data_IF_385237935533
#
_entry.id   IF_385237935533
#
_cell.length_a   1.000
_cell.length_b   1.000
_cell.length_c   1.000
_cell.angle_alpha   90.00
_cell.angle_beta   90.00
_cell.angle_gamma   90.00
#
_symmetry.space_group_name_H-M   'P 1'
#
loop_
_entity.id
_entity.type
_entity.pdbx_description
1 polymer ?
#
# COMPACT_ATOMS: atom_id res chain seq x y z
N UNK A 1 -9.71 -6.43 29.18
CA UNK A 1 -10.27 -5.46 28.48
C UNK A 1 -9.81 -5.23 26.47
N UNK A 2 -10.22 -6.11 26.05
CA UNK A 2 -9.73 -5.63 24.35
C UNK A 2 -10.47 -4.96 23.97
N UNK A 3 -8.99 -3.83 23.62
CA UNK A 3 -9.33 -2.85 22.12
C UNK A 3 -9.61 -3.31 21.04
N UNK A 4 -10.85 -3.54 20.91
CA UNK A 4 -11.01 -4.19 19.37
C UNK A 4 -10.61 -2.65 18.28
N UNK A 5 -9.98 -2.78 18.06
CA UNK A 5 -9.25 -1.93 16.82
C UNK A 5 -10.45 -1.98 15.62
N UNK A 6 -11.18 -1.18 15.70
CA UNK A 6 -12.09 -0.79 14.34
C UNK A 6 -11.44 -0.24 13.24
N UNK A 7 -11.06 -1.13 12.53
CA UNK A 7 -10.47 -0.97 11.03
C UNK A 7 -11.58 0.08 10.26
N UNK A 8 -12.99 -0.14 10.44
CA UNK A 8 -13.67 0.13 9.45
C UNK A 8 -14.29 1.93 10.13
N UNK A 9 -13.77 2.77 9.21
CA UNK A 9 -15.15 4.33 9.81
C UNK A 9 -15.19 4.98 8.15
N UNK A 10 -15.92 4.14 7.96
CA UNK A 10 -17.30 4.75 7.36
C UNK A 10 -17.43 6.01 5.96
N UNK A 11 -17.64 5.99 4.80
CA UNK A 11 -17.98 7.20 3.86
C UNK A 11 -18.32 6.65 2.61
N UNK A 12 -19.36 6.48 2.69
CA UNK A 12 -19.91 6.05 1.09
C UNK A 12 -20.11 7.39 0.59
N UNK A 13 -19.41 7.80 -0.37
CA UNK A 13 -20.17 8.15 -1.82
C UNK A 13 -19.88 8.11 -2.88
N UNK A 14 -20.15 7.18 -3.81
CA UNK A 14 -19.10 6.67 -5.29
C UNK A 14 -19.31 8.04 -5.76
N UNK A 15 -18.62 8.03 -6.72
CA UNK A 15 -18.71 8.69 -8.26
C UNK A 15 -18.35 7.63 -9.17
N UNK A 16 -19.47 7.29 -9.76
CA UNK A 16 -19.68 6.10 -10.98
C UNK A 16 -18.66 7.34 -12.35
N UNK A 17 -17.22 6.97 -13.08
CA UNK A 17 -16.85 6.75 -14.28
C UNK A 17 -16.75 6.45 -14.79
N UNK A 18 -17.48 6.07 -16.06
CA UNK A 18 -18.43 5.40 -16.87
C UNK A 18 -17.29 5.33 -18.03
N UNK A 19 -16.08 4.48 -17.70
CA UNK A 19 -15.64 4.09 -19.30
C UNK A 19 -15.80 3.02 -19.97
N UNK A 20 -16.91 3.09 -20.86
CA UNK A 20 -17.08 2.04 -21.64
C UNK A 20 -16.36 1.37 -22.63
N UNK A 21 -15.38 0.23 -21.70
CA UNK A 21 -15.04 -0.80 -22.30
C UNK A 21 -15.69 -2.12 -23.37
N UNK A 22 -16.08 -2.61 -23.88
CA UNK A 22 -17.08 -3.34 -24.59
C UNK A 22 -15.89 -4.92 -23.69
N UNK A 23 -16.36 -5.56 -22.84
CA UNK A 23 -16.07 -6.28 -22.58
C UNK A 23 -16.91 -7.39 -22.52
N UNK A 24 -16.58 -8.68 -23.00
CA UNK A 24 -17.57 -10.00 -22.94
C UNK A 24 -17.90 -10.37 -21.90
N UNK A 25 -19.01 -9.27 -21.62
CA UNK A 25 -19.95 -9.74 -19.76
C UNK A 25 -19.97 -10.98 -19.46
N UNK A 26 -19.47 -11.86 -19.00
CA UNK A 26 -19.80 -13.54 -18.59
C UNK A 26 -20.32 -12.72 -16.95
N UNK A 27 -21.31 -12.91 -16.90
CA UNK A 27 -21.99 -12.75 -15.44
C UNK A 27 -20.92 -13.74 -14.60
N UNK A 28 -20.90 -12.63 -13.52
CA UNK A 28 -20.06 -13.08 -12.22
C UNK A 28 -20.92 -13.84 -11.83
N UNK A 29 -20.32 -15.62 -11.45
CA UNK A 29 -20.88 -16.40 -10.19
C UNK A 29 -20.13 -17.42 -9.63
N UNK A 30 -21.07 -17.32 -8.09
CA UNK A 30 -20.66 -17.74 -6.78
C UNK A 30 -19.53 -18.34 -6.75
N UNK A 31 -19.40 -19.45 -8.10
CA UNK A 31 -17.90 -20.49 -8.24
C UNK A 31 -16.73 -19.69 -8.14
N UNK A 32 -17.07 -18.24 -9.05
CA UNK A 32 -15.73 -17.44 -9.50
C UNK A 32 -15.26 -16.66 -7.96
N UNK A 33 -16.64 -16.47 -7.19
CA UNK A 33 -15.47 -15.98 -5.74
C UNK A 33 -15.49 -16.52 -4.49
N UNK A 34 -16.17 -18.03 -4.82
CA UNK A 34 -15.80 -19.06 -3.77
C UNK A 34 -14.27 -19.57 -3.73
N UNK A 35 -13.85 -19.22 -2.42
CA UNK A 35 -12.42 -20.01 -2.23
C UNK A 35 -12.07 -18.62 -1.16
N UNK A 36 -10.22 -18.92 -0.88
CA UNK A 36 -9.58 -18.50 -0.19
C UNK A 36 -9.12 -17.12 -0.99
N UNK A 37 -9.17 -16.22 -0.56
CA UNK A 37 -8.30 -14.77 -1.38
C UNK A 37 -7.07 -14.32 -0.35
N UNK A 38 -6.32 -13.80 -1.12
CA UNK A 38 -5.07 -12.78 -0.23
C UNK A 38 -5.28 -11.57 -0.46
N UNK A 39 -4.71 -10.46 0.31
CA UNK A 39 -4.22 -9.39 -0.16
C UNK A 39 -2.83 -8.93 -0.58
N UNK A 40 -2.89 -8.90 -1.20
CA UNK A 40 -1.54 -9.06 -2.21
C UNK A 40 -1.24 -7.42 -2.74
N UNK A 41 -2.43 -6.57 -2.88
CA UNK A 41 -1.97 -5.31 -2.50
C UNK A 41 -2.57 -4.06 -2.00
N UNK A 42 -2.02 -3.23 -1.71
CA UNK A 42 -3.36 -1.89 -0.88
C UNK A 42 -2.45 -0.76 -2.04
N UNK A 43 -3.60 0.02 -2.13
CA UNK A 43 -3.65 1.49 -3.38
C UNK A 43 -4.42 2.68 -2.30
N UNK A 44 -3.36 3.57 -2.14
CA UNK A 44 -4.08 4.53 -1.25
C UNK A 44 -4.18 5.93 -2.29
N UNK A 45 -5.18 6.62 -2.59
CA UNK A 45 -5.42 7.79 -3.40
C UNK A 45 -5.12 7.40 -4.36
N UNK A 46 -5.59 5.82 -5.25
CA UNK A 46 -5.17 5.70 -6.57
C UNK A 46 -3.54 5.89 -7.09
N UNK A 47 -2.85 6.34 -6.51
CA UNK A 47 -1.20 6.31 -6.77
C UNK A 47 -0.20 5.48 -5.97
N UNK A 48 -0.24 4.94 -5.25
CA UNK A 48 0.57 4.67 -4.39
C UNK A 48 0.04 2.94 -3.98
N UNK A 49 1.20 2.24 -4.72
CA UNK A 49 0.63 0.87 -4.73
C UNK A 49 1.66 0.16 -3.99
N UNK A 50 1.16 -1.06 -3.19
CA UNK A 50 2.25 -1.78 -2.13
C UNK A 50 2.06 -3.14 -1.54
N UNK A 51 2.43 -3.86 -1.00
CA UNK A 51 1.88 -5.43 -0.61
C UNK A 51 1.64 -4.88 1.16
N UNK A 52 0.60 -5.62 1.41
CA UNK A 52 0.53 -5.06 3.01
C UNK A 52 1.51 -5.82 3.41
N UNK A 53 2.07 -6.92 3.72
CA UNK A 53 3.55 -7.14 4.14
C UNK A 53 4.44 -5.83 4.74
N UNK A 54 4.53 -4.70 3.51
CA UNK A 54 5.28 -3.66 3.95
C UNK A 54 4.84 -2.91 5.30
N UNK A 55 3.87 -3.13 5.68
CA UNK A 55 3.08 -2.46 6.71
C UNK A 55 2.78 -3.52 8.13
N UNK A 56 3.79 -4.55 7.81
CA UNK A 56 3.81 -5.97 8.39
C UNK A 56 2.24 -6.49 9.02
N UNK A 57 1.36 -6.44 7.83
CA UNK A 57 -0.09 -6.76 7.74
C UNK A 57 0.04 -8.28 7.70
N UNK A 58 -1.14 -9.04 7.18
CA UNK A 58 -1.37 -9.81 6.28
C UNK A 58 -3.35 -10.15 6.37
N UNK A 59 -3.72 -10.30 5.12
CA UNK A 59 -5.08 -10.45 5.28
C UNK A 59 -5.78 -11.53 4.20
N UNK A 60 -6.70 -12.24 4.65
CA UNK A 60 -7.21 -13.43 3.95
C UNK A 60 -8.57 -13.36 3.95
N UNK A 61 -9.46 -13.34 2.98
CA UNK A 61 -11.04 -13.27 2.94
C UNK A 61 -10.91 -15.13 2.52
N UNK A 62 -12.02 -15.82 3.12
CA UNK A 62 -12.60 -16.95 2.73
C UNK A 62 -14.03 -16.74 2.32
N UNK A 63 -14.48 -16.72 0.66
CA UNK A 63 -15.76 -16.88 0.76
C UNK A 63 -16.58 -18.36 0.48
N UNK A 64 -17.52 -18.87 1.51
CA UNK A 64 -18.26 -19.60 1.73
C UNK A 64 -19.05 -20.31 0.51
N UNK A 65 -19.89 -20.81 0.48
CA UNK A 65 -20.68 -20.99 -0.81
C UNK A 65 -22.54 -21.11 -0.18
N UNK A 66 -21.96 -21.18 1.17
CA UNK A 66 -23.70 -20.75 1.98
C UNK A 66 -23.51 -18.96 1.83
N UNK A 67 -23.19 -17.73 1.09
CA UNK A 67 -22.85 -16.96 0.64
C UNK A 67 -22.58 -16.04 2.74
N UNK A 68 -21.93 -16.71 3.21
CA UNK A 68 -21.18 -16.20 4.27
C UNK A 68 -19.48 -16.58 4.43
N UNK A 69 -18.85 -15.73 4.70
CA UNK A 69 -17.08 -15.54 4.92
C UNK A 69 -16.46 -15.65 5.94
N UNK A 70 -15.15 -14.93 5.95
CA UNK A 70 -14.51 -14.76 7.35
C UNK A 70 -13.42 -14.12 6.67
N UNK A 71 -13.26 -12.84 7.53
CA UNK A 71 -11.78 -11.73 7.06
C UNK A 71 -10.99 -12.35 7.68
N UNK A 72 -9.44 -12.86 7.72
CA UNK A 72 -8.61 -13.06 8.97
C UNK A 72 -7.32 -11.92 8.43
N UNK A 73 -6.95 -11.11 9.82
CA UNK A 73 -5.92 -10.31 9.91
C UNK A 73 -4.99 -10.72 10.95
N UNK A 74 -3.89 -10.39 10.42
CA UNK A 74 -2.88 -11.04 11.15
C UNK A 74 -1.59 -9.93 10.64
N UNK A 75 -1.15 -9.78 12.30
CA UNK A 75 0.39 -8.93 12.36
C UNK A 75 1.10 -9.92 12.74
N UNK A 76 2.60 -9.00 12.81
CA UNK A 76 3.62 -10.15 13.61
C UNK A 76 3.59 -9.92 14.78
N UNK A 77 3.07 -8.93 15.54
CA UNK A 77 2.81 -8.51 17.18
C UNK A 77 1.34 -8.94 17.67
N UNK A 78 0.41 -9.46 16.64
CA UNK A 78 -0.72 -10.07 17.66
C UNK A 78 -1.20 -11.25 17.16
N UNK A 79 -1.90 -12.27 18.11
CA UNK A 79 -2.74 -13.19 17.37
C UNK A 79 -3.60 -13.03 16.06
N UNK A 80 -3.48 -13.49 15.21
CA UNK A 80 -4.63 -13.10 14.28
C UNK A 80 -6.08 -13.20 14.67
N UNK A 81 -6.55 -11.86 14.29
CA UNK A 81 -8.12 -11.66 14.37
C UNK A 81 -9.10 -12.18 13.44
N UNK A 82 -10.05 -12.47 13.60
CA UNK A 82 -11.07 -13.10 12.32
C UNK A 82 -12.49 -12.90 12.86
N UNK A 83 -12.91 -12.15 11.79
CA UNK A 83 -14.32 -11.46 11.84
C UNK A 83 -15.04 -12.45 11.17
N UNK A 84 -16.32 -12.11 11.22
CA UNK A 84 -17.07 -13.07 9.62
C UNK A 84 -18.18 -11.76 9.34
N UNK A 85 -18.18 -12.48 8.09
CA UNK A 85 -19.26 -11.27 7.03
C UNK A 85 -20.52 -12.53 5.96
N UNK A 86 -21.59 -11.87 5.95
CA UNK A 86 -21.84 -12.28 4.90
C UNK A 86 -21.64 -11.59 3.22
N UNK A 87 -21.97 -12.43 2.43
CA UNK A 87 -21.63 -12.11 0.72
C UNK A 87 -22.92 -12.38 -0.37
N UNK A 88 -22.80 -11.08 -1.10
CA UNK A 88 -23.75 -11.96 -2.43
C UNK A 88 -22.74 -11.35 -3.97
N UNK A 89 -23.66 -11.68 -4.66
CA UNK A 89 -23.46 -11.46 -6.17
C UNK A 89 -24.48 -10.25 -6.41
N UNK A 90 -24.16 -9.22 -6.84
CA UNK A 90 -24.82 -8.21 -7.05
C UNK A 90 -24.84 -7.79 -8.18
N UNK A 91 -25.79 -8.22 -9.69
CA UNK A 91 -24.65 -7.82 -11.15
C UNK A 91 -22.93 -8.21 -11.12
N UNK A 92 -22.02 -7.38 -11.29
CA UNK A 92 -20.87 -7.81 -11.44
C UNK A 92 -19.75 -7.15 -10.26
N UNK A 93 -20.67 -6.92 -9.58
CA UNK A 93 -20.63 -6.75 -7.95
C UNK A 93 -20.32 -7.50 -6.61
N UNK A 94 -19.33 -7.69 -5.98
CA UNK A 94 -19.40 -8.33 -4.84
C UNK A 94 -19.97 -7.81 -3.66
N UNK A 95 -21.12 -7.59 -2.98
CA UNK A 95 -21.45 -7.06 -1.83
C UNK A 95 -20.89 -7.75 -0.55
N UNK A 96 -20.31 -7.14 0.01
CA UNK A 96 -19.81 -8.04 1.52
C UNK A 96 -20.22 -7.14 2.69
N UNK A 97 -21.35 -7.80 3.46
CA UNK A 97 -21.72 -6.87 4.33
C UNK A 97 -21.66 -7.83 6.17
N UNK A 98 -20.52 -7.00 6.95
CA UNK A 98 -19.89 -7.34 8.11
C UNK A 98 -20.69 -6.03 8.92
N UNK A 99 -21.57 -6.69 10.34
CA UNK A 99 -22.08 -5.79 11.14
C UNK A 99 -23.26 -4.89 10.44
N UNK A 100 -22.86 -3.83 10.81
CA UNK A 100 -23.28 -2.50 10.30
C UNK A 100 -23.11 -1.85 8.71
N UNK A 101 -21.93 -2.72 8.42
CA UNK A 101 -20.89 -1.77 7.42
C UNK A 101 -21.16 -2.70 6.28
N UNK A 102 -21.43 -2.05 4.68
CA UNK A 102 -21.66 -2.82 3.71
C UNK A 102 -20.46 -2.35 2.68
N UNK A 103 -19.32 -3.41 1.76
CA UNK A 103 -19.09 -3.23 1.13
C UNK A 103 -18.56 -3.78 0.15
N UNK A 104 -18.37 -2.83 -1.44
CA UNK A 104 -18.60 -3.36 -2.62
C UNK A 104 -16.95 -3.74 -3.07
N UNK A 105 -17.04 -4.90 -3.39
CA UNK A 105 -16.12 -5.65 -4.50
C UNK A 105 -16.19 -5.61 -6.02
N UNK A 106 -15.44 -5.31 -6.75
CA UNK A 106 -14.67 -5.49 -7.80
C UNK A 106 -14.26 -6.68 -8.49
N UNK A 107 -14.78 -7.84 -9.12
CA UNK A 107 -14.71 -8.94 -9.95
C UNK A 107 -13.95 -8.31 -11.14
N UNK A 108 -12.53 -8.57 -11.36
CA UNK A 108 -11.92 -8.19 -12.53
C UNK A 108 -10.60 -9.34 -13.03
N UNK A 109 -10.63 -10.02 -14.40
CA UNK A 109 -9.38 -10.87 -14.56
C UNK A 109 -8.84 -11.67 -13.30
N UNK A 110 -9.78 -12.33 -12.41
CA UNK A 110 -9.28 -13.14 -11.62
C UNK A 110 -9.05 -12.74 -10.16
N UNK A 111 -9.07 -11.19 -10.24
CA UNK A 111 -8.94 -10.33 -8.90
C UNK A 111 -10.06 -9.80 -8.24
N UNK A 112 -9.92 -9.68 -7.03
CA UNK A 112 -11.32 -8.67 -6.24
C UNK A 112 -10.76 -7.77 -5.88
N UNK A 113 -11.28 -6.42 -6.32
CA UNK A 113 -10.91 -4.85 -5.55
C UNK A 113 -11.96 -4.45 -4.53
N UNK A 114 -11.39 -4.47 -3.65
CA UNK A 114 -12.42 -3.59 -2.79
C UNK A 114 -12.47 -2.02 -2.01
N UNK A 115 -13.23 -1.33 -2.19
CA UNK A 115 -12.88 -0.05 -1.74
C UNK A 115 -12.39 0.15 -0.10
N UNK A 116 -12.12 0.79 0.56
CA UNK A 116 -11.85 0.61 1.96
C UNK A 116 -11.61 2.32 2.42
N UNK A 117 -12.54 3.18 2.15
CA UNK A 117 -12.73 4.93 2.94
C UNK A 117 -11.17 5.18 1.58
N UNK A 118 -11.09 5.17 0.75
CA UNK A 118 -9.62 5.82 0.07
C UNK A 118 -8.96 5.19 -0.18
N UNK A 119 -8.72 3.85 0.29
CA UNK A 119 -7.72 2.94 0.20
C UNK A 119 -8.32 1.68 -0.22
N UNK A 120 -8.04 1.20 -1.54
CA UNK A 120 -8.27 -0.01 -2.80
C UNK A 120 -7.20 -1.10 -2.36
N UNK A 121 -7.94 -2.56 -1.46
CA UNK A 121 -7.47 -3.77 -1.45
C UNK A 121 -7.54 -4.16 -2.60
N UNK A 122 -6.72 -5.40 -2.78
CA UNK A 122 -6.85 -5.77 -3.88
C UNK A 122 -6.70 -7.41 -3.97
N UNK A 123 -7.49 -8.35 -3.79
CA UNK A 123 -7.36 -9.99 -3.14
C UNK A 123 -6.93 -10.65 -4.73
N UNK A 124 -6.26 -11.43 -4.36
CA UNK A 124 -6.04 -12.53 -5.68
C UNK A 124 -6.23 -13.79 -4.65
N UNK A 125 -6.23 -15.08 -5.52
CA UNK A 125 -6.51 -16.28 -5.22
C UNK A 125 -4.68 -17.19 -4.58
N UNK A 126 -3.92 -16.58 -5.42
CA UNK A 126 -2.66 -17.07 -5.27
C UNK A 126 -2.12 -15.97 -4.00
N UNK A 127 -1.80 -16.25 -3.02
CA UNK A 127 -0.34 -15.06 -2.31
C UNK A 127 0.84 -15.22 -2.95
N UNK A 128 0.87 -13.88 -2.69
CA UNK A 128 1.80 -13.63 -3.16
C UNK A 128 3.20 -13.01 -1.83
N UNK A 129 4.31 -13.41 -1.65
CA UNK A 129 5.31 -13.26 -0.57
C UNK A 129 5.85 -11.84 -0.73
N UNK A 130 5.99 -10.98 0.10
CA UNK A 130 6.28 -9.60 0.39
C UNK A 130 8.01 -9.99 0.74
N UNK A 131 8.40 -9.15 0.06
CA UNK A 131 10.06 -9.39 -0.42
C UNK A 131 10.38 -7.81 -0.21
N UNK A 132 10.90 -7.73 1.45
CA UNK A 132 11.23 -6.53 1.94
C UNK A 132 12.40 -6.00 1.09
N UNK A 133 12.49 -4.42 0.80
CA UNK A 133 13.74 -3.90 0.39
C UNK A 133 14.78 -3.95 1.03
N UNK A 134 15.48 -4.86 0.53
CA UNK A 134 16.99 -4.81 0.82
C UNK A 134 18.31 -3.97 0.21
N UNK A 135 18.55 -3.09 0.74
CA UNK A 135 19.37 -1.75 0.46
C UNK A 135 20.74 -2.46 -0.43
N UNK A 136 20.78 -2.12 -1.31
CA UNK A 136 21.99 -2.50 -2.20
C UNK A 136 23.83 -2.66 -1.86
N UNK A 137 24.13 -3.27 -2.49
CA UNK A 137 25.62 -3.44 -1.84
C UNK A 137 26.06 -2.19 -1.82
N UNK A 138 27.09 -2.01 -0.55
CA UNK A 138 27.82 -0.49 -0.06
C UNK A 138 29.14 -1.26 -1.46
N UNK A 139 29.33 0.04 -1.92
CA UNK A 139 30.50 0.58 -3.07
C UNK A 139 31.70 0.82 -2.54
N UNK A 140 32.23 0.15 -2.81
CA UNK A 140 34.14 0.47 -1.92
C UNK A 140 34.58 1.12 -3.01
N UNK A 141 35.44 1.87 -2.44
CA UNK A 141 36.42 3.55 -2.99
C UNK A 141 35.54 4.09 -3.33
N UNK A 142 34.30 4.38 -2.88
CA UNK A 142 33.22 5.62 -3.36
C UNK A 142 34.41 7.14 -3.15
N UNK A 143 33.60 8.49 -4.03
CA UNK A 143 34.16 9.70 -3.81
C UNK A 143 32.68 9.99 -3.75
N UNK A 144 33.39 11.38 -3.32
CA UNK A 144 31.89 12.36 -3.49
C UNK A 144 31.53 12.50 -4.40
N UNK A 145 32.44 12.62 -5.64
CA UNK A 145 31.50 13.10 -7.22
C UNK A 145 30.34 12.08 -7.60
N UNK A 146 30.22 10.68 -7.03
CA UNK A 146 29.87 9.75 -7.16
C UNK A 146 28.63 9.80 -6.93
N UNK A 147 28.34 10.70 -5.83
CA UNK A 147 27.26 10.94 -5.15
C UNK A 147 26.54 12.10 -6.14
N UNK A 148 27.05 12.74 -7.17
CA UNK A 148 26.29 13.80 -8.11
C UNK A 148 25.07 13.88 -8.35
N UNK A 149 24.22 14.16 -9.01
CA UNK A 149 22.98 13.74 -9.33
C UNK A 149 21.83 14.48 -8.83
N UNK A 150 20.73 14.05 -9.63
CA UNK A 150 18.98 14.48 -8.91
C UNK A 150 18.84 12.82 -8.53
N UNK A 151 18.52 13.69 -7.21
CA UNK A 151 17.83 11.87 -6.74
C UNK A 151 16.10 11.59 -5.73
N UNK A 152 15.62 11.10 -6.17
CA UNK A 152 14.04 11.17 -5.43
C UNK A 152 13.74 9.96 -4.39
N UNK A 153 13.43 10.35 -3.34
CA UNK A 153 13.25 9.34 -2.59
C UNK A 153 11.77 8.38 -3.18
N UNK A 154 11.77 7.01 -3.34
CA UNK A 154 11.09 5.97 -3.62
C UNK A 154 10.72 5.26 -2.64
N UNK A 155 11.55 4.65 -1.80
CA UNK A 155 10.82 3.97 -0.43
C UNK A 155 11.12 4.76 0.61
N UNK A 156 10.57 4.54 2.01
CA UNK A 156 10.63 5.18 3.11
C UNK A 156 9.83 3.76 3.78
N UNK A 157 11.14 4.30 4.80
CA UNK A 157 11.52 2.76 6.21
C UNK A 157 11.38 3.57 6.98
N UNK A 158 10.19 3.19 8.15
CA UNK A 158 10.51 3.72 9.22
C UNK A 158 9.74 2.26 10.58
N UNK A 159 10.13 2.57 11.83
CA UNK A 159 9.07 1.24 12.73
C UNK A 159 9.07 -0.03 11.99
N UNK A 160 10.44 -0.63 11.14
CA UNK A 160 9.85 -1.83 10.51
C UNK A 160 9.47 -2.03 9.09
N UNK A 161 8.64 -0.93 8.83
CA UNK A 161 7.37 -0.75 8.06
C UNK A 161 8.21 -0.68 6.72
N UNK A 162 8.34 -1.06 5.67
CA UNK A 162 8.46 0.16 4.37
C UNK A 162 7.67 -0.09 3.08
N UNK A 163 7.62 1.28 2.70
CA UNK A 163 6.30 1.97 2.07
C UNK A 163 6.79 2.62 1.00
N UNK A 164 5.89 2.84 -0.37
CA UNK A 164 6.36 4.19 -0.69
C UNK A 164 6.04 5.18 -0.67
N UNK A 165 7.37 6.17 -0.71
CA UNK A 165 7.11 7.79 -0.26
C UNK A 165 6.28 8.48 -1.00
N UNK A 166 5.52 9.16 0.30
CA UNK A 166 3.97 9.83 0.12
C UNK A 166 2.80 8.96 0.45
N UNK A 167 2.88 7.74 0.73
CA UNK A 167 2.13 6.78 1.10
C UNK A 167 1.29 7.04 2.56
N UNK A 168 2.31 6.98 3.54
CA UNK A 168 1.91 7.53 5.00
C UNK A 168 1.67 9.04 5.25
N UNK A 169 2.71 9.49 4.53
CA UNK A 169 2.91 11.09 5.11
C UNK A 169 2.62 12.13 4.03
N UNK A 170 2.20 12.08 2.34
CA UNK A 170 2.13 12.19 1.81
C UNK A 170 3.47 13.29 1.47
N UNK A 171 4.62 12.82 1.97
CA UNK A 171 5.71 13.27 2.25
C UNK A 171 6.87 12.84 1.15
N UNK A 172 7.43 13.98 0.05
CA UNK A 172 8.50 13.52 -0.87
C UNK A 172 9.53 13.97 -0.30
N UNK A 173 10.89 13.61 -0.90
CA UNK A 173 12.24 13.88 -0.77
C UNK A 173 13.00 13.92 -2.12
N UNK A 174 13.20 15.32 -2.28
CA UNK A 174 14.30 15.28 -3.47
C UNK A 174 15.64 15.90 -3.23
N UNK A 175 16.70 15.19 -3.37
CA UNK A 175 17.96 16.25 -3.36
C UNK A 175 18.61 16.32 -5.03
N UNK A 176 19.34 17.33 -5.12
CA UNK A 176 20.27 17.58 -5.92
C UNK A 176 21.48 17.97 -5.40
N UNK A 177 22.50 16.94 -5.35
CA UNK A 177 23.85 16.80 -5.57
C UNK A 177 25.01 17.29 -6.46
N UNK A 178 25.49 18.44 -5.80
CA UNK A 178 26.93 18.48 -6.76
C UNK A 178 28.05 19.21 -5.89
N UNK A 179 29.23 18.88 -6.50
CA UNK A 179 30.62 19.20 -5.20
C UNK A 179 30.79 19.11 -4.37
N UNK A 180 29.51 18.21 -3.17
CA UNK A 180 29.65 17.97 -1.74
C UNK A 180 28.68 19.07 -1.48
N UNK A 181 28.07 19.63 -2.54
CA UNK A 181 27.06 20.72 -1.63
C UNK A 181 25.65 19.87 -2.26
N UNK A 182 24.52 19.80 -1.62
CA UNK A 182 23.50 19.39 -1.51
C UNK A 182 22.45 20.26 -1.29
N UNK A 183 20.79 20.16 -2.32
CA UNK A 183 20.01 21.09 -1.67
C UNK A 183 18.98 19.74 -1.86
N UNK A 184 18.59 20.06 -0.56
CA UNK A 184 17.04 19.08 -0.22
C UNK A 184 16.05 19.84 -0.04
N UNK A 185 14.78 19.24 -0.84
CA UNK A 185 13.56 19.66 -0.95
C UNK A 185 12.73 18.83 -0.62
N UNK A 186 11.66 18.99 0.60
CA UNK A 186 10.85 18.50 1.16
C UNK A 186 9.54 18.44 0.75
N UNK A 187 8.43 18.11 0.23
CA UNK A 187 7.25 18.75 -0.04
C UNK A 187 6.31 17.71 0.62
N UNK A 188 5.36 18.27 1.72
CA UNK A 188 4.74 17.87 2.48
C UNK A 188 3.07 18.57 2.42
N UNK A 189 2.28 18.06 2.39
CA UNK A 189 0.43 18.39 2.10
C UNK A 189 0.68 19.38 1.32
N UNK A 190 1.18 19.60 0.21
CA UNK A 190 1.72 20.50 -0.99
C UNK A 190 2.30 21.62 -0.78
N UNK A 191 3.25 22.05 0.82
CA UNK A 191 4.41 22.46 0.51
C UNK A 191 5.84 22.06 0.70
N UNK A 192 6.57 23.33 -0.20
CA UNK A 192 7.84 22.89 -0.09
C UNK A 192 8.45 23.38 0.95
N UNK A 193 9.42 22.68 1.25
CA UNK A 193 10.62 23.77 2.24
C UNK A 193 12.10 23.04 1.55
N UNK A 194 12.64 24.02 1.38
CA UNK A 194 14.21 23.46 0.75
C UNK A 194 15.32 23.78 1.76
N UNK A 195 16.22 23.26 2.42
CA UNK A 195 17.34 22.66 2.75
C UNK A 195 18.40 23.00 2.15
N UNK A 196 19.56 23.49 2.59
CA UNK A 196 21.10 23.67 2.17
C UNK A 196 21.66 22.68 2.94
N UNK A 197 22.41 21.87 2.42
CA UNK A 197 23.37 21.03 2.98
C UNK A 197 24.74 20.52 2.37
N UNK A 198 25.80 20.36 3.35
CA UNK A 198 26.79 19.87 3.16
C UNK A 198 27.21 18.53 3.08
N UNK A 199 27.96 17.94 2.30
CA UNK A 199 28.43 16.26 2.13
C UNK A 199 29.66 16.13 2.81
N UNK A 200 30.18 15.35 3.21
CA UNK A 200 31.00 14.46 3.72
C UNK A 200 31.18 13.03 3.72
N UNK A 201 32.26 12.78 2.90
CA UNK A 201 32.33 11.31 2.86
C UNK A 201 32.59 10.52 4.25
N UNK A 202 32.16 9.82 4.93
CA UNK A 202 32.58 8.76 5.90
C UNK A 202 32.17 7.22 5.64
N UNK A 203 33.81 6.72 5.10
CA UNK A 203 34.16 5.42 4.75
C UNK A 203 33.05 5.49 3.42
N UNK A 204 32.32 4.86 2.94
CA UNK A 204 31.55 4.69 1.59
C UNK A 204 30.09 5.43 1.70
N UNK A 205 29.74 6.16 3.07
CA UNK A 205 28.61 6.70 2.90
C UNK A 205 28.92 8.22 2.72
N UNK A 206 27.79 9.16 1.97
CA UNK A 206 27.55 10.15 2.17
C UNK A 206 26.72 10.99 3.16
N UNK A 207 27.60 11.45 4.34
CA UNK A 207 26.76 12.19 4.96
C UNK A 207 26.58 14.05 4.77
N UNK A 208 24.83 14.08 4.87
CA UNK A 208 24.64 15.57 4.62
C UNK A 208 24.31 16.15 5.78
N UNK A 209 25.14 17.64 6.24
CA UNK A 209 25.03 18.47 7.49
C UNK A 209 24.10 19.36 7.26
N UNK A 210 23.06 19.91 7.72
CA UNK A 210 22.54 21.31 7.25
C UNK A 210 23.86 22.46 7.70
N UNK A 211 23.47 23.05 6.89
CA UNK A 211 24.40 24.93 6.51
C UNK A 211 23.64 25.83 7.85
N UNK A 212 24.07 25.71 9.09
CA UNK A 212 23.55 26.64 10.29
C UNK A 212 24.07 28.36 9.63
#
# INVERSE_FOLDING_TARGET
MSKKMKIWTAGVLGVMMAGVVSVNVYALDDKDVVGTWYANSLTMDGLNVFHPGAIMMEMTMEFMEDGKGEVTTASEESEPDVDEFEWKIDGDNIVITSDDEVLEGVYSDGSISVDLDGMTMTLGQEKEEYVPYEPGKVLEDTKLEDFDGEWNSTLMSAFGMQVPTGTLFDMKLDITISGGKATLVTTEGGTETTIELEGELDQNALILNATT
#
